data_IF_706130566356
#
_entry.id   IF_706130566356
#
_cell.length_a   1.000
_cell.length_b   1.000
_cell.length_c   1.000
_cell.angle_alpha   90.00
_cell.angle_beta   90.00
_cell.angle_gamma   90.00
#
_symmetry.space_group_name_H-M   'P 1'
#
loop_
_entity.id
_entity.type
_entity.pdbx_description
1 polymer ?
#
# COMPACT_ATOMS: atom_id res chain seq x y z
N UNK A 1 -20.16 41.27 -28.00
CA UNK A 1 -20.03 40.93 -26.07
C UNK A 1 -20.81 39.68 -26.41
N UNK A 2 -19.99 38.42 -25.72
CA UNK A 2 -20.75 37.63 -25.51
C UNK A 2 -21.68 37.64 -24.27
N UNK A 3 -22.59 36.51 -23.81
CA UNK A 3 -23.98 36.82 -23.41
C UNK A 3 -23.11 36.57 -21.89
N UNK A 4 -23.18 37.03 -20.97
CA UNK A 4 -22.62 36.76 -19.66
C UNK A 4 -23.00 35.39 -19.03
N UNK A 5 -22.44 34.26 -18.57
CA UNK A 5 -22.79 33.34 -18.26
C UNK A 5 -23.88 33.32 -17.05
N UNK A 6 -24.72 33.46 -16.33
CA UNK A 6 -25.25 33.09 -15.59
C UNK A 6 -25.39 31.93 -14.82
N UNK A 7 -24.61 32.15 -13.49
CA UNK A 7 -24.58 30.68 -12.67
C UNK A 7 -26.06 30.18 -11.95
N UNK A 8 -26.00 28.64 -12.77
CA UNK A 8 -26.99 28.09 -12.25
C UNK A 8 -27.23 27.53 -10.84
N UNK A 9 -28.50 27.28 -10.04
CA UNK A 9 -28.33 26.87 -8.55
C UNK A 9 -27.35 25.48 -8.55
N UNK A 10 -27.52 24.25 -9.57
CA UNK A 10 -26.54 23.44 -10.04
C UNK A 10 -25.17 23.73 -10.15
N UNK A 11 -24.44 24.90 -10.70
CA UNK A 11 -23.26 25.70 -10.64
C UNK A 11 -22.30 25.44 -9.48
N UNK A 12 -23.66 26.42 -8.33
CA UNK A 12 -23.20 26.48 -7.20
C UNK A 12 -22.97 25.50 -5.96
N UNK A 13 -23.54 24.22 -6.03
CA UNK A 13 -23.73 22.95 -5.61
C UNK A 13 -22.57 22.33 -6.07
N UNK A 14 -22.29 22.27 -7.33
CA UNK A 14 -21.42 21.28 -8.27
C UNK A 14 -21.85 19.87 -8.22
N UNK A 15 -20.72 19.31 -7.86
CA UNK A 15 -21.29 17.76 -8.64
C UNK A 15 -22.60 17.12 -7.65
N UNK A 16 -22.36 17.59 -6.21
CA UNK A 16 -23.95 17.48 -5.08
C UNK A 16 -24.83 17.61 -5.56
N UNK A 17 -25.18 18.50 -6.45
CA UNK A 17 -26.15 18.75 -6.70
C UNK A 17 -27.63 18.11 -7.06
N UNK A 18 -27.57 17.10 -7.62
CA UNK A 18 -28.32 15.90 -8.06
C UNK A 18 -28.78 15.30 -6.96
N UNK A 19 -27.75 15.07 -5.70
CA UNK A 19 -28.02 14.32 -4.89
C UNK A 19 -28.75 15.38 -4.09
N UNK A 20 -28.21 16.18 -3.53
CA UNK A 20 -29.67 17.15 -2.62
C UNK A 20 -31.09 17.41 -3.49
N UNK A 21 -31.53 17.75 -4.58
CA UNK A 21 -32.14 17.64 -5.14
C UNK A 21 -33.35 16.08 -5.16
N UNK A 22 -32.45 14.97 -5.25
CA UNK A 22 -33.20 13.54 -4.78
C UNK A 22 -33.31 13.33 -3.31
N UNK A 23 -32.35 13.79 -2.40
CA UNK A 23 -32.83 13.88 -1.31
C UNK A 23 -34.12 14.44 -0.81
N UNK A 24 -34.29 15.70 -1.45
CA UNK A 24 -35.60 16.35 -1.10
C UNK A 24 -36.54 15.90 -1.47
N UNK A 25 -36.84 15.59 -2.66
CA UNK A 25 -37.76 14.74 -3.48
C UNK A 25 -38.35 12.84 -2.65
N UNK A 26 -36.93 12.76 -2.19
CA UNK A 26 -37.59 11.55 -1.22
C UNK A 26 -37.84 11.78 -0.17
N UNK A 27 -37.18 12.67 0.48
CA UNK A 27 -37.90 13.00 2.03
C UNK A 27 -39.21 13.80 2.03
N UNK A 28 -39.98 14.29 1.16
CA UNK A 28 -41.22 14.20 0.48
C UNK A 28 -42.15 13.08 0.29
N UNK A 29 -41.63 12.96 -0.47
CA UNK A 29 -42.42 11.33 -0.64
C UNK A 29 -42.88 10.35 -0.05
N UNK A 30 -41.84 10.14 1.41
CA UNK A 30 -41.63 9.47 2.45
C UNK A 30 -42.35 9.98 3.68
N UNK A 31 -42.62 11.36 3.16
CA UNK A 31 -43.15 12.05 4.48
C UNK A 31 -45.16 11.58 5.19
N UNK A 32 -45.48 11.39 4.17
CA UNK A 32 -46.68 10.47 4.77
C UNK A 32 -46.94 9.53 5.44
N UNK A 33 -45.74 8.76 5.55
CA UNK A 33 -45.56 7.37 6.15
C UNK A 33 -45.36 8.28 7.55
N UNK A 34 -44.82 9.07 7.82
CA UNK A 34 -44.15 10.01 9.37
C UNK A 34 -45.61 10.62 9.73
N UNK A 35 -46.40 11.04 8.56
CA UNK A 35 -47.80 11.82 9.02
C UNK A 35 -48.79 10.82 9.73
N UNK A 36 -49.20 9.37 8.87
CA UNK A 36 -49.48 8.05 9.32
C UNK A 36 -49.33 7.70 10.56
N UNK A 37 -47.72 7.85 11.45
CA UNK A 37 -47.27 7.36 12.46
C UNK A 37 -47.44 8.28 13.78
N UNK A 38 -47.66 9.89 13.11
CA UNK A 38 -48.08 10.58 14.25
C UNK A 38 -49.74 10.46 14.43
N UNK A 39 -50.16 10.54 13.62
CA UNK A 39 -51.64 10.26 13.49
C UNK A 39 -51.81 9.09 14.31
N UNK A 40 -51.42 7.98 14.17
CA UNK A 40 -51.75 6.75 14.76
C UNK A 40 -51.51 6.82 16.27
N UNK A 41 -50.90 7.41 16.86
CA UNK A 41 -49.94 7.81 18.09
C UNK A 41 -50.47 8.85 19.20
N UNK A 42 -50.99 9.82 18.29
CA UNK A 42 -52.09 10.50 18.77
C UNK A 42 -53.59 10.26 19.12
N UNK A 43 -54.03 9.24 17.88
CA UNK A 43 -55.40 8.29 18.28
C UNK A 43 -55.02 7.51 19.86
N UNK A 44 -53.70 6.76 19.56
CA UNK A 44 -53.85 5.73 20.52
C UNK A 44 -53.55 6.22 21.82
N UNK A 45 -53.61 7.77 21.76
CA UNK A 45 -53.26 8.50 23.13
C UNK A 45 -54.83 9.44 23.71
N UNK A 46 -55.68 9.01 22.65
CA UNK A 46 -56.86 9.72 23.09
C UNK A 46 -56.98 11.83 23.17
N UNK A 47 -56.20 11.90 21.88
CA UNK A 47 -55.71 13.19 21.70
C UNK A 47 -57.58 13.58 21.03
N UNK A 48 -57.38 14.99 21.27
CA UNK A 48 -58.35 15.45 20.39
C UNK A 48 -58.86 15.47 19.24
N UNK A 49 -58.90 15.78 18.28
CA UNK A 49 -59.08 15.23 16.59
C UNK A 49 -57.67 16.55 15.99
N UNK A 50 -57.97 17.99 16.49
CA UNK A 50 -56.84 19.03 16.37
C UNK A 50 -55.52 18.30 16.31
N UNK A 51 -55.67 18.09 18.17
CA UNK A 51 -54.30 17.43 18.32
C UNK A 51 -53.91 16.66 17.46
N UNK A 52 -54.32 15.31 17.30
CA UNK A 52 -53.89 14.14 16.44
C UNK A 52 -53.43 14.67 14.57
N UNK A 53 -54.22 15.82 14.13
CA UNK A 53 -54.27 16.15 12.83
C UNK A 53 -52.46 17.28 13.17
N UNK A 54 -52.16 17.36 14.26
CA UNK A 54 -51.07 18.42 14.36
C UNK A 54 -49.91 17.19 14.82
N UNK A 55 -50.19 16.28 15.46
CA UNK A 55 -49.11 15.09 15.63
C UNK A 55 -48.86 14.70 13.87
N UNK A 56 -50.04 14.70 13.26
CA UNK A 56 -49.37 13.87 11.71
C UNK A 56 -48.50 14.68 11.42
N UNK A 57 -49.20 16.29 11.16
CA UNK A 57 -47.82 16.93 10.39
C UNK A 57 -46.44 16.85 11.27
N UNK A 58 -46.39 16.95 12.66
CA UNK A 58 -45.00 17.06 13.09
C UNK A 58 -44.22 15.79 13.07
N UNK A 59 -45.25 14.09 12.54
CA UNK A 59 -44.39 13.16 12.63
C UNK A 59 -44.06 13.15 10.72
N UNK A 60 -44.74 13.95 10.09
CA UNK A 60 -44.44 14.35 8.73
C UNK A 60 -43.03 15.21 8.38
N UNK A 61 -42.91 15.70 9.23
CA UNK A 61 -41.68 16.54 9.03
C UNK A 61 -40.38 16.05 9.98
N UNK A 62 -40.73 15.19 11.59
CA UNK A 62 -40.18 14.32 11.43
C UNK A 62 -39.06 13.53 11.09
N UNK A 63 -40.07 12.53 10.26
CA UNK A 63 -39.89 11.53 9.47
C UNK A 63 -38.86 12.11 7.80
N UNK A 64 -39.39 13.36 7.44
CA UNK A 64 -39.10 14.03 6.03
C UNK A 64 -36.98 14.29 6.73
N UNK A 65 -36.75 15.09 8.08
CA UNK A 65 -36.14 15.38 8.63
C UNK A 65 -34.94 14.44 8.75
N UNK A 66 -35.56 13.14 9.42
CA UNK A 66 -34.57 11.95 9.38
C UNK A 66 -33.89 11.38 8.63
N UNK A 67 -34.55 11.27 7.08
CA UNK A 67 -34.69 10.51 6.23
C UNK A 67 -33.37 11.34 5.48
N UNK A 68 -33.80 12.80 5.44
CA UNK A 68 -32.59 13.57 4.70
C UNK A 68 -31.13 13.68 5.52
N UNK A 69 -30.87 13.41 6.95
CA UNK A 69 -30.16 13.36 7.69
C UNK A 69 -29.40 12.18 7.35
N UNK A 70 -30.20 10.78 7.54
CA UNK A 70 -29.73 9.47 6.75
C UNK A 70 -29.04 9.17 5.64
N UNK A 71 -29.58 9.98 4.66
CA UNK A 71 -29.24 9.90 3.50
C UNK A 71 -27.84 10.84 3.63
N UNK A 72 -27.53 11.68 4.16
CA UNK A 72 -26.62 13.04 3.52
C UNK A 72 -25.32 12.28 5.09
N UNK A 73 -25.72 12.23 6.02
CA UNK A 73 -24.70 11.54 7.00
C UNK A 73 -24.11 10.21 6.80
N UNK A 74 -24.64 8.91 6.35
CA UNK A 74 -24.14 7.72 6.64
C UNK A 74 -23.42 7.94 5.17
N UNK A 75 -23.34 8.05 4.30
CA UNK A 75 -22.52 7.92 2.99
C UNK A 75 -21.17 8.60 3.26
N UNK A 76 -21.36 9.81 3.87
CA UNK A 76 -20.42 10.57 4.23
C UNK A 76 -19.41 9.94 5.14
N UNK A 77 -19.84 9.29 6.29
CA UNK A 77 -18.95 8.74 7.41
C UNK A 77 -18.66 7.36 6.65
N UNK A 78 -19.54 6.71 6.17
CA UNK A 78 -18.88 4.78 5.09
C UNK A 78 -17.82 5.67 4.49
N UNK A 79 -18.05 6.73 3.21
CA UNK A 79 -16.79 7.00 2.21
C UNK A 79 -15.34 7.48 3.39
N UNK A 80 -15.65 8.51 4.38
CA UNK A 80 -14.17 8.33 4.84
C UNK A 80 -13.64 7.11 5.79
N UNK A 81 -14.72 6.24 6.54
CA UNK A 81 -14.12 5.56 6.71
C UNK A 81 -13.39 3.84 6.05
N UNK A 82 -13.79 3.62 4.62
CA UNK A 82 -13.96 3.05 3.35
C UNK A 82 -12.74 3.44 2.89
N UNK A 83 -12.88 4.83 3.09
CA UNK A 83 -11.18 5.33 2.38
C UNK A 83 -10.01 5.23 3.36
N UNK A 84 -10.13 5.16 4.89
CA UNK A 84 -9.31 5.14 6.13
C UNK A 84 -8.62 3.08 5.89
N UNK A 85 -9.87 2.55 5.17
CA UNK A 85 -9.07 1.39 5.55
C UNK A 85 -9.03 0.56 4.27
N UNK A 86 -9.29 1.03 2.99
CA UNK A 86 -8.95 1.16 2.44
C UNK A 86 -7.89 1.24 1.13
N UNK A 87 -7.78 2.79 1.62
CA UNK A 87 -6.32 3.76 0.98
C UNK A 87 -5.67 3.90 2.46
N UNK A 88 -4.94 3.48 2.83
CA UNK A 88 -4.03 4.09 3.93
C UNK A 88 -3.55 5.61 3.16
N UNK A 89 -3.89 6.16 3.56
CA UNK A 89 -3.18 7.67 3.07
C UNK A 89 -1.53 7.37 3.02
N UNK A 90 -1.26 7.78 1.89
CA UNK A 90 0.42 7.72 1.58
C UNK A 90 1.35 8.63 2.69
N UNK A 91 0.84 9.17 3.49
CA UNK A 91 2.18 9.52 4.86
C UNK A 91 2.52 8.16 5.32
N UNK A 92 2.04 7.12 5.35
CA UNK A 92 2.46 5.39 5.86
C UNK A 92 3.13 4.71 4.65
N UNK A 93 3.31 5.44 3.81
CA UNK A 93 4.39 4.31 3.02
C UNK A 93 5.73 5.04 3.03
N UNK A 94 6.86 4.31 3.51
CA UNK A 94 8.20 5.61 2.73
C UNK A 94 8.10 5.53 1.29
N UNK A 95 8.71 6.44 0.85
CA UNK A 95 9.39 6.52 -0.29
C UNK A 95 9.88 5.95 -0.47
N UNK A 96 10.03 4.63 -0.86
CA UNK A 96 11.20 3.74 -1.58
C UNK A 96 11.08 4.20 -3.37
N UNK A 97 12.17 4.09 -3.19
CA UNK A 97 13.15 4.51 -4.77
C UNK A 97 12.66 3.24 -5.33
N UNK A 98 11.46 3.67 -6.15
CA UNK A 98 11.33 2.50 -7.41
C UNK A 98 11.92 1.99 -8.45
N UNK A 99 13.14 2.77 -8.68
CA UNK A 99 14.10 2.74 -9.69
C UNK A 99 12.85 1.99 -11.23
N UNK A 100 12.38 3.13 -11.17
CA UNK A 100 10.84 2.93 -12.56
C UNK A 100 11.44 2.94 -14.06
N UNK A 101 12.58 4.37 -13.96
CA UNK A 101 13.23 4.58 -15.30
C UNK A 101 14.27 3.11 -15.37
N UNK A 102 15.69 2.74 -14.84
CA UNK A 102 16.52 1.56 -14.72
C UNK A 102 15.46 0.26 -15.00
N UNK A 103 14.19 0.28 -14.80
CA UNK A 103 13.72 -1.16 -15.03
C UNK A 103 13.03 -0.88 -16.65
N UNK A 104 12.55 -0.11 -16.97
CA UNK A 104 11.62 0.34 -18.30
C UNK A 104 12.72 -0.02 -19.04
N UNK A 105 14.26 0.34 -19.05
CA UNK A 105 15.20 0.15 -19.79
C UNK A 105 15.43 -1.18 -19.97
N UNK A 106 15.42 -1.71 -18.93
CA UNK A 106 15.40 -3.69 -18.51
C UNK A 106 13.71 -3.95 -19.79
N UNK A 107 13.25 -3.73 -18.93
CA UNK A 107 11.87 -3.99 -20.05
C UNK A 107 11.85 -3.89 -21.60
N UNK A 108 12.32 -2.62 -21.86
CA UNK A 108 12.83 -2.53 -23.32
C UNK A 108 13.93 -3.15 -24.07
N UNK A 109 14.65 -3.91 -23.51
CA UNK A 109 15.10 -4.63 -23.71
C UNK A 109 17.02 -4.35 -23.61
N UNK A 110 16.87 -2.44 -23.18
CA UNK A 110 18.22 -1.77 -23.04
C UNK A 110 18.87 -1.58 -21.34
N UNK A 111 19.27 -3.08 -21.58
CA UNK A 111 19.64 -3.53 -20.20
C UNK A 111 21.43 -3.00 -20.02
N UNK A 112 22.07 -2.66 -20.89
CA UNK A 112 23.17 -2.17 -20.82
C UNK A 112 22.99 -0.90 -20.33
N UNK A 113 22.02 0.22 -20.96
CA UNK A 113 21.52 1.84 -20.44
C UNK A 113 20.79 1.71 -19.21
N UNK A 114 20.29 0.50 -18.70
CA UNK A 114 20.18 0.39 -17.15
C UNK A 114 21.09 0.02 -16.33
N UNK A 115 22.02 -0.56 -16.81
CA UNK A 115 22.99 -0.91 -16.05
C UNK A 115 24.04 0.13 -15.94
N UNK A 116 24.15 1.22 -16.59
CA UNK A 116 24.70 2.24 -16.89
C UNK A 116 24.22 3.55 -15.94
N UNK A 117 22.89 3.49 -15.87
CA UNK A 117 22.03 4.26 -14.97
C UNK A 117 22.30 4.09 -13.90
N UNK A 118 22.18 2.47 -13.24
CA UNK A 118 22.38 1.82 -11.94
C UNK A 118 23.83 2.49 -11.07
N UNK A 119 24.71 2.38 -12.31
CA UNK A 119 26.24 2.30 -11.73
C UNK A 119 26.33 4.32 -11.47
N UNK A 120 25.86 4.81 -12.11
CA UNK A 120 25.44 6.29 -11.79
C UNK A 120 25.04 6.50 -10.73
N UNK A 121 24.23 6.20 -10.05
CA UNK A 121 22.69 6.35 -9.03
C UNK A 121 23.83 5.36 -8.10
N UNK A 122 24.53 4.68 -8.14
CA UNK A 122 25.45 3.65 -7.15
C UNK A 122 26.71 4.74 -6.62
N UNK A 123 26.90 5.56 -7.90
CA UNK A 123 27.56 6.88 -7.69
C UNK A 123 27.23 7.68 -6.93
N UNK A 124 26.32 8.18 -7.61
CA UNK A 124 25.66 9.70 -6.61
C UNK A 124 24.96 9.26 -5.17
N UNK A 125 24.49 7.89 -4.88
CA UNK A 125 24.93 7.60 -3.48
C UNK A 125 24.96 6.49 -3.11
N UNK A 126 26.42 6.84 -2.43
CA UNK A 126 27.34 5.00 -2.16
C UNK A 126 26.97 4.68 -0.85
N UNK A 127 25.66 5.67 0.00
CA UNK A 127 25.12 4.61 0.99
C UNK A 127 23.94 3.82 0.72
N UNK A 128 23.22 4.04 -0.26
CA UNK A 128 22.02 3.53 -0.89
C UNK A 128 22.59 1.99 -0.92
N UNK A 129 21.70 0.92 -0.06
CA UNK A 129 21.79 -0.46 -0.42
C UNK A 129 20.62 -1.07 -1.49
N UNK A 130 19.64 -0.56 -1.69
CA UNK A 130 18.37 -0.44 -2.66
C UNK A 130 18.89 -0.56 -4.01
N UNK A 131 19.71 0.50 -4.66
CA UNK A 131 20.62 0.64 -5.70
C UNK A 131 21.12 -0.40 -5.98
N UNK A 132 22.02 -0.83 -5.25
CA UNK A 132 23.24 -1.72 -5.18
C UNK A 132 22.41 -3.06 -5.48
N UNK A 133 21.69 -3.69 -4.79
CA UNK A 133 20.99 -4.97 -4.66
C UNK A 133 20.18 -4.92 -5.92
N UNK A 134 19.67 -3.74 -6.53
CA UNK A 134 18.79 -3.84 -7.58
C UNK A 134 19.83 -3.97 -8.89
N UNK A 135 20.81 -3.02 -9.11
CA UNK A 135 21.93 -3.62 -9.70
C UNK A 135 22.59 -5.00 -10.35
N UNK A 136 22.83 -5.58 -8.35
CA UNK A 136 23.25 -6.74 -8.71
C UNK A 136 21.90 -8.38 -8.86
N UNK A 137 21.19 -7.95 -8.98
CA UNK A 137 19.88 -8.70 -9.32
C UNK A 137 20.02 -8.48 -11.08
N UNK A 138 20.36 -7.38 -12.01
CA UNK A 138 20.10 -7.26 -13.07
C UNK A 138 21.84 -8.11 -13.55
N UNK A 139 22.39 -7.84 -12.98
CA UNK A 139 23.85 -7.89 -13.09
C UNK A 139 23.88 -9.63 -13.31
N UNK A 140 23.53 -10.40 -12.55
CA UNK A 140 22.88 -11.88 -12.17
C UNK A 140 21.86 -12.46 -13.76
N UNK A 141 20.76 -11.36 -13.82
CA UNK A 141 20.21 -11.85 -15.40
C UNK A 141 21.03 -11.73 -16.18
N UNK A 142 21.79 -10.85 -16.22
CA UNK A 142 22.91 -10.74 -17.74
C UNK A 142 23.63 -11.91 -17.56
N UNK A 143 24.01 -12.10 -16.24
CA UNK A 143 24.94 -13.31 -16.45
C UNK A 143 26.38 -12.82 -15.90
N UNK A 144 26.90 -11.85 -15.60
CA UNK A 144 28.01 -11.06 -14.76
C UNK A 144 27.75 -10.94 -13.55
N UNK A 145 28.17 -12.69 -13.02
CA UNK A 145 28.09 -13.09 -11.76
C UNK A 145 29.21 -12.55 -11.11
N UNK A 146 30.16 -11.72 -11.54
CA UNK A 146 31.31 -11.43 -10.75
C UNK A 146 31.10 -9.88 -10.36
N UNK A 147 30.33 -8.92 -10.98
CA UNK A 147 30.16 -7.93 -11.02
C UNK A 147 28.83 -7.74 -9.99
N UNK A 148 28.29 -8.81 -9.77
CA UNK A 148 26.42 -8.94 -9.12
C UNK A 148 27.17 -9.60 -7.79
N UNK A 149 28.29 -10.61 -8.02
CA UNK A 149 28.84 -10.77 -6.34
C UNK A 149 29.54 -9.51 -5.58
N UNK A 150 30.25 -8.42 -6.40
CA UNK A 150 31.18 -7.30 -5.78
C UNK A 150 30.22 -6.56 -5.46
N UNK A 151 29.01 -6.31 -5.75
CA UNK A 151 27.45 -5.13 -5.44
C UNK A 151 27.35 -5.79 -4.14
N UNK A 152 26.95 -7.28 -4.15
CA UNK A 152 26.18 -7.65 -2.96
C UNK A 152 27.66 -7.56 -1.69
N UNK A 153 28.55 -7.42 -1.85
CA UNK A 153 29.72 -7.16 -0.93
C UNK A 153 29.41 -6.08 -0.79
N UNK A 154 29.52 -5.19 -1.96
CA UNK A 154 29.37 -3.48 -1.39
C UNK A 154 28.12 -3.25 0.07
N UNK A 155 27.25 -3.84 -0.64
CA UNK A 155 26.19 -3.59 0.55
C UNK A 155 26.33 -4.06 2.04
N UNK A 156 27.16 -5.50 2.04
CA UNK A 156 27.57 -5.85 3.37
C UNK A 156 28.21 -4.84 4.06
N UNK A 157 28.85 -3.84 3.20
CA UNK A 157 30.12 -2.72 3.61
C UNK A 157 29.41 -1.75 4.56
N UNK A 158 28.83 -1.23 3.74
CA UNK A 158 27.37 0.17 3.96
C UNK A 158 27.70 0.12 5.65
N UNK A 159 28.05 0.85 6.43
CA UNK A 159 28.18 1.26 7.88
C UNK A 159 26.19 1.50 8.27
N UNK A 160 26.04 0.78 9.02
CA UNK A 160 24.30 0.53 9.46
C UNK A 160 23.58 0.22 8.22
N UNK A 161 23.82 -0.47 7.35
CA UNK A 161 23.03 -0.94 6.13
C UNK A 161 21.67 -1.77 7.13
N UNK A 162 20.40 -1.65 6.23
CA UNK A 162 19.43 -2.58 7.04
C UNK A 162 19.04 -4.28 7.07
N UNK A 163 19.09 -4.53 8.40
CA UNK A 163 18.45 -5.93 8.19
C UNK A 163 18.24 -6.82 7.26
N UNK A 164 17.82 -6.24 6.69
CA UNK A 164 16.71 -6.94 5.28
C UNK A 164 17.61 -7.10 3.98
N UNK A 165 18.39 -5.94 3.83
CA UNK A 165 19.34 -5.82 3.28
C UNK A 165 20.55 -6.54 3.62
N UNK A 166 21.21 -6.53 4.02
CA UNK A 166 22.33 -7.29 4.64
C UNK A 166 21.60 -9.00 4.78
N UNK A 167 20.87 -9.31 4.71
CA UNK A 167 21.00 -10.79 5.21
C UNK A 167 20.46 -11.32 3.35
N UNK A 168 19.88 -10.67 2.90
CA UNK A 168 19.15 -10.74 1.63
C UNK A 168 20.36 -10.56 0.59
N UNK A 169 21.40 -9.91 0.82
CA UNK A 169 22.66 -9.81 -0.07
C UNK A 169 23.59 -11.03 0.47
N UNK A 170 23.54 -11.32 1.83
CA UNK A 170 24.42 -12.47 2.40
C UNK A 170 24.02 -14.07 1.68
N UNK A 171 22.25 -14.43 1.71
CA UNK A 171 21.77 -15.08 1.06
C UNK A 171 22.10 -15.12 -0.65
N UNK A 172 22.05 -13.87 -1.30
CA UNK A 172 21.79 -13.93 -2.83
C UNK A 172 23.54 -14.16 -3.21
N UNK A 173 24.63 -14.03 -2.38
CA UNK A 173 25.91 -14.36 -2.25
C UNK A 173 25.83 -16.14 -1.90
N UNK A 174 25.25 -16.58 -1.03
CA UNK A 174 26.00 -18.11 -0.82
C UNK A 174 25.22 -18.81 -2.12
N UNK A 175 23.90 -18.27 -2.45
CA UNK A 175 23.46 -18.50 -3.97
C UNK A 175 24.02 -18.26 -5.07
N UNK A 176 24.76 -17.66 -5.21
CA UNK A 176 25.91 -17.26 -6.38
C UNK A 176 26.99 -17.78 -6.13
N UNK A 177 27.72 -18.43 -5.30
CA UNK A 177 29.04 -19.03 -5.46
C UNK A 177 28.43 -20.59 -5.15
N UNK A 178 27.11 -21.10 -4.90
CA UNK A 178 26.86 -22.45 -4.86
C UNK A 178 26.35 -23.05 -6.37
N UNK A 179 25.77 -22.00 -7.14
CA UNK A 179 24.92 -22.51 -8.17
C UNK A 179 25.36 -21.87 -9.66
N UNK A 180 26.06 -20.49 -9.75
CA UNK A 180 27.03 -19.69 -10.37
C UNK A 180 28.08 -19.80 -10.56
N UNK A 181 28.68 -19.73 -9.40
CA UNK A 181 30.43 -19.29 -9.70
C UNK A 181 30.87 -20.97 -9.51
N UNK A 182 30.13 -21.32 -9.13
CA UNK A 182 30.97 -23.05 -8.48
C UNK A 182 31.79 -23.10 -7.49
N UNK A 183 31.97 -22.23 -6.73
CA UNK A 183 32.50 -21.82 -5.37
C UNK A 183 32.02 -22.44 -4.35
N UNK A 184 31.52 -23.70 -3.79
CA UNK A 184 30.54 -23.83 -2.41
C UNK A 184 31.22 -23.66 -1.20
N UNK A 185 32.66 -23.19 -1.56
CA UNK A 185 33.76 -23.38 -0.33
C UNK A 185 33.46 -21.79 0.30
N UNK A 186 33.36 -20.90 -0.67
CA UNK A 186 33.10 -19.26 -0.37
C UNK A 186 32.04 -19.01 0.45
N UNK A 187 30.86 -19.63 -0.01
CA UNK A 187 29.50 -19.44 0.85
C UNK A 187 29.69 -19.95 2.36
N UNK A 188 30.73 -20.84 2.52
CA UNK A 188 30.53 -20.97 4.13
C UNK A 188 30.88 -19.74 5.02
N UNK A 189 31.73 -18.86 4.83
CA UNK A 189 32.19 -17.57 5.65
C UNK A 189 30.76 -16.67 5.09
N UNK A 190 29.54 -16.51 4.64
CA UNK A 190 28.75 -15.67 4.22
C UNK A 190 27.58 -16.66 5.38
N UNK A 191 27.31 -18.08 5.34
CA UNK A 191 26.94 -18.41 6.96
C UNK A 191 27.23 -18.06 8.35
N UNK A 192 28.59 -18.22 8.41
CA UNK A 192 29.43 -18.03 9.41
C UNK A 192 28.86 -16.43 9.99
N UNK A 193 28.98 -15.36 9.05
CA UNK A 193 28.77 -14.12 9.06
C UNK A 193 27.37 -13.64 9.56
N UNK A 194 25.74 -14.54 9.10
CA UNK A 194 24.73 -14.34 9.43
C UNK A 194 24.87 -15.22 10.70
N UNK A 195 25.28 -16.26 10.88
CA UNK A 195 25.18 -16.78 12.61
C UNK A 195 25.79 -15.74 13.56
N UNK A 196 26.68 -15.03 13.32
CA UNK A 196 27.77 -14.45 14.06
C UNK A 196 26.90 -12.54 14.08
N UNK A 197 26.64 -12.44 13.02
CA UNK A 197 25.74 -10.96 12.97
C UNK A 197 23.95 -11.00 13.88
N UNK A 198 23.56 -11.69 13.80
CA UNK A 198 22.17 -12.08 13.77
C UNK A 198 22.12 -13.25 14.97
N UNK A 199 22.99 -13.20 16.04
CA UNK A 199 22.67 -14.55 17.07
C UNK A 199 20.48 -13.92 17.69
N UNK A 200 20.71 -15.45 18.16
CA UNK A 200 19.56 -15.54 18.69
C UNK A 200 17.88 -15.91 17.48
N UNK A 201 18.55 -15.26 16.48
CA UNK A 201 17.69 -15.22 15.81
C UNK A 201 17.07 -16.17 14.58
N UNK A 202 16.12 -16.60 13.99
CA UNK A 202 15.64 -17.11 13.13
C UNK A 202 16.85 -17.49 11.85
N UNK A 203 17.44 -16.32 11.37
CA UNK A 203 18.95 -16.29 10.67
C UNK A 203 19.34 -17.14 10.77
N UNK A 204 20.10 -16.85 12.24
CA UNK A 204 20.95 -18.02 12.77
C UNK A 204 20.69 -19.10 12.96
N UNK A 205 19.20 -19.88 13.39
CA UNK A 205 19.36 -21.56 13.14
C UNK A 205 19.03 -22.31 11.47
N UNK A 206 18.62 -21.04 10.96
CA UNK A 206 18.60 -21.27 9.31
C UNK A 206 20.09 -21.56 9.19
N UNK A 207 20.87 -20.40 9.46
CA UNK A 207 22.04 -20.30 8.75
C UNK A 207 22.86 -21.69 9.63
N UNK A 208 22.64 -22.29 10.50
CA UNK A 208 23.65 -23.18 11.27
C UNK A 208 23.06 -24.27 10.80
N UNK A 209 21.68 -24.68 10.66
CA UNK A 209 21.50 -25.85 9.88
C UNK A 209 22.06 -26.25 8.05
N UNK A 210 21.91 -25.12 7.69
CA UNK A 210 22.14 -25.29 6.07
C UNK A 210 23.65 -25.07 6.17
N UNK A 211 24.46 -24.36 6.90
CA UNK A 211 26.08 -24.73 6.99
C UNK A 211 26.35 -25.79 7.63
N UNK A 212 25.64 -26.82 8.39
CA UNK A 212 25.85 -27.99 8.69
C UNK A 212 25.82 -29.25 7.38
N UNK A 213 24.63 -29.04 6.79
CA UNK A 213 23.88 -29.98 5.48
C UNK A 213 25.28 -29.32 4.33
N UNK A 214 26.17 -28.50 4.27
CA UNK A 214 26.86 -27.80 3.09
C UNK A 214 28.44 -28.52 3.75
N UNK A 215 28.34 -28.75 4.90
CA UNK A 215 29.84 -29.14 5.55
C UNK A 215 29.81 -30.81 4.71
N UNK A 216 28.41 -31.29 5.12
CA UNK A 216 27.91 -32.92 4.89
C UNK A 216 28.57 -33.21 3.40
N UNK A 217 27.76 -32.26 2.84
CA UNK A 217 27.98 -31.96 1.42
C UNK A 217 29.24 -32.18 0.70
N UNK A 218 30.31 -31.68 1.41
CA UNK A 218 31.90 -31.28 0.51
C UNK A 218 32.40 -32.30 1.24
N UNK A 219 31.77 -33.05 2.57
CA UNK A 219 33.03 -34.17 3.28
C UNK A 219 33.04 -35.25 2.21
N UNK A 220 31.59 -35.61 1.43
CA UNK A 220 31.76 -37.05 0.75
C UNK A 220 31.70 -36.82 -0.67
N UNK A 221 32.13 -35.59 -1.03
CA UNK A 221 32.88 -35.42 -2.54
C UNK A 221 34.60 -35.29 -2.86
N UNK A 222 35.41 -36.03 -1.62
CA UNK A 222 36.08 -35.99 -1.16
C UNK A 222 36.95 -37.26 -1.71
#
# INVERSE_FOLDING_TARGET
MSPAYRRTFFDRLGPDAPALVRSVVFALTMSPLGAVGGAALGAKLGLEKSTVVLMAIVGAFLAAALIFFVIRVIPYASGAAMQATLMPSGNTTPYETDYSYEMALVIKGDVKGALDSFEEEIAASPVDSSVRLKAAETYVTQGNYSRARDLYREVQRIPGVERRDDVFASYRLIDLYRERLMEPGKSLPEFRRLIERYPSSQIETQAREALAKLKGEMSFDQ
#
